data_IF_551459946629
#
_entry.id   IF_551459946629
#
_cell.length_a   1.000
_cell.length_b   1.000
_cell.length_c   1.000
_cell.angle_alpha   90.00
_cell.angle_beta   90.00
_cell.angle_gamma   90.00
#
_symmetry.space_group_name_H-M   'P 1'
#
loop_
_entity.id
_entity.type
_entity.pdbx_description
1 polymer ?
#
# COMPACT_ATOMS: atom_id res chain seq x y z
N UNK A 1 23.49 -7.84 -2.39
CA UNK A 1 21.93 -8.36 -3.02
C UNK A 1 21.31 -7.36 -3.77
N UNK A 2 20.67 -7.57 -4.66
CA UNK A 2 20.07 -6.59 -5.43
C UNK A 2 18.62 -7.25 -5.05
N UNK A 3 17.98 -5.86 -4.37
CA UNK A 3 16.39 -6.26 -3.83
C UNK A 3 15.56 -5.67 -5.65
N UNK A 4 14.45 -6.30 -6.23
CA UNK A 4 13.58 -5.01 -6.78
C UNK A 4 12.98 -4.32 -6.25
N UNK A 5 12.71 -2.89 -6.40
CA UNK A 5 11.95 -2.32 -5.86
C UNK A 5 10.43 -2.52 -5.31
N UNK A 6 9.92 -3.35 -6.58
CA UNK A 6 8.53 -4.33 -6.47
C UNK A 6 8.21 -4.33 -5.18
N UNK A 7 9.46 -5.34 -4.65
CA UNK A 7 9.07 -6.34 -3.56
C UNK A 7 9.74 -5.20 -2.60
N UNK A 8 10.16 -4.39 -2.64
CA UNK A 8 10.90 -3.81 -1.29
C UNK A 8 9.44 -2.46 -1.13
N UNK A 9 8.60 -1.74 -1.97
CA UNK A 9 7.58 -0.98 -2.00
C UNK A 9 6.76 -1.88 -1.44
N UNK A 10 6.53 -3.52 -1.68
CA UNK A 10 5.46 -4.05 -1.33
C UNK A 10 5.35 -4.11 0.14
N UNK A 11 6.91 -4.98 0.52
CA UNK A 11 6.77 -5.03 1.68
C UNK A 11 7.39 -3.95 3.02
N UNK A 12 7.47 -2.64 2.40
CA UNK A 12 7.29 -1.34 2.96
C UNK A 12 5.68 -1.13 3.38
N UNK A 13 5.07 -1.18 2.35
CA UNK A 13 3.39 -0.88 2.29
C UNK A 13 2.63 -2.08 2.95
N UNK A 14 2.90 -3.02 2.89
CA UNK A 14 2.14 -3.88 4.05
C UNK A 14 2.56 -3.69 5.39
N UNK A 15 4.08 -3.32 5.83
CA UNK A 15 4.26 -3.23 7.21
C UNK A 15 3.46 -1.77 7.58
N UNK A 16 3.41 -0.67 6.62
CA UNK A 16 2.93 0.83 7.07
C UNK A 16 1.16 0.14 7.34
N UNK A 17 0.71 -0.52 6.37
CA UNK A 17 -0.67 -1.22 6.63
C UNK A 17 -0.80 -1.49 8.08
N UNK A 18 -0.16 -2.47 8.32
CA UNK A 18 -0.60 -3.18 9.64
C UNK A 18 -0.31 -2.20 10.95
N UNK A 19 0.52 -1.51 10.65
CA UNK A 19 1.22 -0.19 11.69
C UNK A 19 0.12 0.71 11.98
N UNK A 20 -0.59 0.96 11.20
CA UNK A 20 -1.34 1.87 11.06
C UNK A 20 -3.19 1.43 10.77
N UNK A 21 -3.41 0.25 11.08
CA UNK A 21 -4.54 -0.49 10.33
C UNK A 21 -5.27 -0.34 11.85
N UNK A 22 -6.76 0.20 11.88
CA UNK A 22 -7.50 0.74 12.92
C UNK A 22 -8.47 0.01 12.34
N UNK A 23 -9.99 -0.29 13.41
CA UNK A 23 -10.93 -0.87 12.66
C UNK A 23 -11.94 0.34 12.40
N UNK A 24 -12.32 0.01 11.13
CA UNK A 24 -13.32 1.17 10.56
C UNK A 24 -12.56 2.29 9.65
N UNK A 25 -11.28 2.27 9.64
CA UNK A 25 -10.23 3.19 9.28
C UNK A 25 -9.84 2.83 7.66
N UNK A 26 -9.85 3.32 6.72
CA UNK A 26 -9.21 3.31 5.40
C UNK A 26 -7.96 4.28 5.23
N UNK A 27 -6.76 3.76 5.02
CA UNK A 27 -5.73 4.09 4.52
C UNK A 27 -5.94 4.49 2.84
N UNK A 28 -5.53 6.02 3.06
CA UNK A 28 -5.34 6.22 1.64
C UNK A 28 -3.93 5.85 1.02
N UNK A 29 -3.93 5.47 -0.32
CA UNK A 29 -2.86 5.47 -1.08
C UNK A 29 -1.60 6.79 -0.90
N UNK A 30 -2.12 7.67 -0.67
CA UNK A 30 -1.28 9.10 -0.62
C UNK A 30 -0.54 9.03 0.13
N UNK A 31 -0.95 8.14 1.45
CA UNK A 31 -0.61 8.79 2.94
C UNK A 31 0.33 7.79 3.07
N UNK A 32 0.02 6.29 2.79
CA UNK A 32 1.59 5.50 2.83
C UNK A 32 2.66 5.72 1.65
N UNK A 33 2.40 6.54 0.37
CA UNK A 33 3.07 7.21 -0.56
C UNK A 33 3.81 7.97 0.18
N UNK A 34 3.50 9.03 0.85
CA UNK A 34 4.42 10.21 1.84
C UNK A 34 5.05 9.14 3.00
N UNK A 35 4.47 8.53 3.64
CA UNK A 35 5.13 8.36 4.89
C UNK A 35 6.50 7.33 4.51
N UNK A 36 6.32 6.09 3.40
CA UNK A 36 7.24 5.23 3.13
C UNK A 36 8.36 5.86 2.11
N UNK A 37 7.83 7.37 1.48
CA UNK A 37 8.46 7.90 0.42
C UNK A 37 8.59 7.34 -1.17
N UNK A 38 7.53 6.57 -1.22
CA UNK A 38 7.19 6.11 -2.54
C UNK A 38 6.63 6.90 -3.51
N UNK A 39 6.51 6.89 -5.19
CA UNK A 39 5.80 7.59 -5.69
C UNK A 39 4.56 6.80 -6.08
N UNK A 40 3.68 7.81 -5.70
CA UNK A 40 1.86 7.37 -5.45
C UNK A 40 1.49 6.32 -6.75
N UNK A 41 1.81 7.23 -8.38
CA UNK A 41 1.17 5.70 -9.08
C UNK A 41 2.64 3.94 -8.99
N UNK A 42 3.51 4.74 -9.07
CA UNK A 42 3.95 3.17 -8.58
C UNK A 42 3.48 2.71 -7.45
N UNK A 43 3.04 3.04 -6.46
CA UNK A 43 2.53 2.43 -5.27
C UNK A 43 1.16 1.73 -5.48
N UNK A 44 0.49 2.67 -6.12
CA UNK A 44 -0.68 1.73 -6.64
C UNK A 44 -0.99 0.53 -7.40
N UNK A 45 0.14 0.31 -8.26
CA UNK A 45 0.79 -0.68 -9.28
C UNK A 45 1.12 -1.64 -8.27
N UNK A 46 1.61 -1.42 -6.72
CA UNK A 46 2.16 -2.37 -6.00
C UNK A 46 0.68 -2.70 -5.39
N UNK A 47 0.08 -2.12 -4.62
CA UNK A 47 -1.16 -2.02 -4.03
C UNK A 47 -2.39 -2.91 -5.01
N UNK A 48 -2.55 -2.65 -6.24
CA UNK A 48 -3.20 -3.65 -7.14
C UNK A 48 -2.70 -5.13 -6.86
N UNK A 49 -1.22 -5.45 -7.36
CA UNK A 49 -1.14 -6.52 -6.83
C UNK A 49 -1.34 -7.19 -5.94
N UNK A 50 -0.97 -6.90 -4.63
CA UNK A 50 -0.63 -6.66 -3.54
C UNK A 50 -2.46 -7.47 -2.97
N UNK A 51 -3.57 -6.94 -3.64
CA UNK A 51 -5.04 -7.10 -3.87
C UNK A 51 -5.47 -7.72 -4.23
N UNK A 52 -4.81 -8.25 -5.58
CA UNK A 52 -5.13 -9.52 -6.52
C UNK A 52 -5.01 -10.38 -5.76
N UNK A 53 -3.65 -10.45 -5.06
CA UNK A 53 -3.46 -11.78 -4.12
C UNK A 53 -4.24 -12.01 -2.84
N UNK A 54 -4.47 -11.01 -2.62
CA UNK A 54 -5.78 -11.21 -1.00
C UNK A 54 -4.74 -10.57 -0.11
N UNK A 55 -3.64 -9.98 -0.37
CA UNK A 55 -2.71 -9.67 1.12
C UNK A 55 -3.43 -8.69 1.48
N UNK A 56 -4.27 -7.21 1.17
CA UNK A 56 -4.70 -6.35 1.42
C UNK A 56 -6.39 -6.34 0.36
N UNK A 57 -6.99 -5.42 1.33
CA UNK A 57 -8.42 -5.51 0.56
C UNK A 57 -8.50 -3.79 0.36
N UNK A 58 -9.31 -3.71 -0.54
CA UNK A 58 -9.05 -1.98 -0.82
C UNK A 58 -10.50 -2.21 -1.24
N UNK A 59 -11.10 -0.09 -1.28
CA UNK A 59 -12.33 0.14 -1.28
C UNK A 59 -12.34 1.16 -2.04
N UNK A 60 -12.73 1.31 -3.26
CA UNK A 60 -13.23 2.24 -4.12
C UNK A 60 -14.22 3.27 -3.79
N UNK A 61 -13.96 4.72 -4.42
CA UNK A 61 -15.37 6.10 -3.84
C UNK A 61 -14.34 7.14 -2.97
N UNK A 62 -15.14 8.83 -2.95
CA UNK A 62 -15.29 8.99 -2.50
C UNK A 62 -14.77 9.04 -0.74
N UNK A 63 -14.75 8.38 -0.24
CA UNK A 63 -14.64 7.58 1.02
C UNK A 63 -13.94 6.51 1.04
N UNK A 64 -13.21 6.46 -0.22
CA UNK A 64 -12.32 5.23 -0.29
C UNK A 64 -11.17 5.01 -0.41
#
# INVERSE_FOLDING_TARGET
MRIPMKVDYGVRALVDLAQYATPGRLIRTAEIASREAIPEPYLDQVLTTLNKFGFIRSRRGPQG
#
